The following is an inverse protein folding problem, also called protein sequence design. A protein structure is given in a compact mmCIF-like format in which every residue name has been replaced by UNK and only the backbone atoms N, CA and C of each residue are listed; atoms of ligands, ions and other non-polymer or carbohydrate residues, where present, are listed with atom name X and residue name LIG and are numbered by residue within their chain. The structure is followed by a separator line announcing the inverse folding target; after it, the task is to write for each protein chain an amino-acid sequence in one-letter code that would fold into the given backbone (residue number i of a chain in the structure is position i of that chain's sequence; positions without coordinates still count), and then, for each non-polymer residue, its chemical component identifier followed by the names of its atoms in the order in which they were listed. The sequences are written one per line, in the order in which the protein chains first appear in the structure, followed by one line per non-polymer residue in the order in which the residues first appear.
data_IF_629437408974
#
_entry.id   IF_629437408974
#
_cell.length_a   1.000
_cell.length_b   1.000
_cell.length_c   1.000
_cell.angle_alpha   90.00
_cell.angle_beta   90.00
_cell.angle_gamma   90.00
#
_symmetry.space_group_name_H-M   'P 1'
#
loop_
_entity.id
_entity.type
_entity.pdbx_description
1 polymer ?
#
# COMPACT_ATOMS: atom_id res chain seq x y z
N UNK A 1 9.97 -13.04 18.92
CA UNK A 1 9.02 -12.84 17.68
C UNK A 1 9.28 -12.78 16.59
N UNK A 2 8.12 -12.54 15.79
CA UNK A 2 8.50 -11.85 14.14
C UNK A 2 9.60 -10.51 13.88
N UNK A 3 9.78 -10.39 13.03
CA UNK A 3 10.06 -8.86 12.70
C UNK A 3 9.46 -7.64 12.40
N UNK A 4 9.49 -6.64 13.14
CA UNK A 4 8.47 -5.50 12.90
C UNK A 4 9.12 -4.70 11.19
N UNK A 5 7.95 -4.90 10.18
CA UNK A 5 7.50 -3.30 9.27
C UNK A 5 8.29 -2.48 10.00
N UNK A 6 9.72 -1.96 9.97
CA UNK A 6 10.52 -0.62 9.70
C UNK A 6 9.53 0.84 9.65
N UNK A 7 8.50 0.77 7.80
CA UNK A 7 8.48 1.65 7.77
C UNK A 7 6.91 1.79 7.63
N UNK A 8 6.28 2.26 8.19
CA UNK A 8 4.88 2.20 8.74
C UNK A 8 4.41 3.93 7.98
N UNK A 9 3.24 3.48 7.24
CA UNK A 9 2.82 5.04 6.50
C UNK A 9 1.49 5.16 7.00
N UNK A 10 1.43 6.33 8.14
CA UNK A 10 -0.12 6.43 8.60
C UNK A 10 -1.15 6.48 7.66
N UNK A 11 -2.04 6.28 7.13
CA UNK A 11 -2.81 6.62 6.73
C UNK A 11 -4.23 7.01 7.44
N UNK A 12 -5.82 7.78 6.81
CA UNK A 12 -6.40 7.98 7.24
C UNK A 12 -7.69 7.97 6.01
N UNK A 13 -9.21 7.29 6.26
CA UNK A 13 -10.56 7.51 5.03
C UNK A 13 -11.33 7.04 5.78
N UNK A 14 -12.11 7.83 5.10
CA UNK A 14 -13.88 7.78 5.41
C UNK A 14 -14.33 7.98 4.45
N UNK A 15 -15.88 7.47 4.61
CA UNK A 15 -16.74 7.03 2.78
C UNK A 15 -17.53 8.68 3.13
N UNK A 16 -17.35 9.47 1.94
CA UNK A 16 -18.38 10.41 1.94
C UNK A 16 -19.43 10.01 1.28
N UNK A 17 -20.88 10.07 1.44
CA UNK A 17 -22.37 9.53 1.16
C UNK A 17 -22.70 9.61 0.01
N UNK A 18 -22.41 11.34 -0.60
CA UNK A 18 -22.82 12.18 -1.75
C UNK A 18 -22.08 11.35 -3.36
N UNK A 19 -22.61 11.26 -4.30
CA UNK A 19 -22.36 10.71 -5.81
C UNK A 19 -21.84 11.34 -6.09
N UNK A 20 -20.48 10.44 -6.88
CA UNK A 20 -19.39 10.71 -7.31
C UNK A 20 -18.93 10.09 -8.80
N UNK A 21 -18.76 11.06 -9.46
CA UNK A 21 -18.39 10.26 -10.76
C UNK A 21 -17.68 8.97 -10.86
N UNK A 22 -17.97 8.11 -11.62
CA UNK A 22 -17.48 6.76 -11.81
C UNK A 22 -15.48 6.68 -12.16
N UNK A 23 -14.94 7.39 -11.63
CA UNK A 23 -13.17 7.57 -12.25
C UNK A 23 -12.67 8.17 -10.69
N UNK A 24 -11.81 6.70 -9.88
CA UNK A 24 -10.75 7.59 -9.27
C UNK A 24 -10.22 8.26 -9.42
N UNK A 25 -9.54 9.02 -8.11
CA UNK A 25 -8.68 10.42 -8.40
C UNK A 25 -7.89 9.92 -7.37
N UNK A 26 -6.67 10.22 -8.02
CA UNK A 26 -5.20 10.18 -7.15
C UNK A 26 -4.84 11.79 -7.18
N UNK A 27 -4.19 12.09 -5.74
CA UNK A 27 -3.44 13.27 -5.45
C UNK A 27 -2.62 13.05 -4.82
N UNK A 28 -1.22 13.67 -5.23
CA UNK A 28 0.20 13.67 -5.28
C UNK A 28 0.97 14.76 -4.65
N UNK A 29 2.01 14.81 -4.25
CA UNK A 29 2.99 16.18 -3.67
C UNK A 29 2.56 16.87 -2.47
N UNK A 30 2.35 17.98 -2.52
CA UNK A 30 2.24 18.99 -1.06
C UNK A 30 0.84 18.32 -0.57
N UNK A 31 -0.24 18.07 -1.18
CA UNK A 31 -1.41 17.46 -0.40
C UNK A 31 -1.03 16.12 0.80
N UNK A 32 -0.16 15.20 -0.11
CA UNK A 32 0.08 14.11 0.99
C UNK A 32 1.38 13.66 1.00
N UNK A 33 2.41 14.60 1.35
CA UNK A 33 3.85 13.97 0.88
C UNK A 33 4.37 12.68 1.35
N UNK A 34 5.18 12.55 0.30
CA UNK A 34 5.53 11.00 -0.05
C UNK A 34 4.83 9.72 -0.23
N UNK A 35 2.96 10.08 -0.44
CA UNK A 35 2.26 9.61 -0.02
C UNK A 35 1.26 9.60 -1.49
N UNK A 36 0.00 9.40 -1.33
CA UNK A 36 -0.99 10.10 -2.41
C UNK A 36 -2.41 10.22 -1.01
N UNK A 37 -3.21 11.35 -1.73
CA UNK A 37 -5.13 11.23 -1.32
C UNK A 37 -5.35 10.63 -2.52
N UNK A 38 -6.56 9.96 -2.07
CA UNK A 38 -7.86 9.45 -3.22
C UNK A 38 -9.11 10.40 -2.86
N UNK A 39 -9.10 10.05 -3.74
CA UNK A 39 -11.35 9.66 -4.02
C UNK A 39 -11.64 8.63 -4.90
N UNK A 40 -12.34 7.29 -3.84
CA UNK A 40 -12.20 5.68 -4.82
C UNK A 40 -14.15 5.89 -5.06
N UNK A 41 -14.79 6.44 -6.00
CA UNK A 41 -16.08 6.28 -6.05
C UNK A 41 -16.71 4.57 -5.75
N UNK A 42 -17.49 4.43 -5.13
CA UNK A 42 -18.60 3.09 -4.83
C UNK A 42 -19.48 2.81 -5.31
N UNK A 43 -20.18 1.96 -4.99
CA UNK A 43 -21.83 1.99 -5.39
C UNK A 43 -22.82 2.87 -4.64
N UNK A 44 -22.56 2.91 -3.58
CA UNK A 44 -23.09 4.93 -2.47
C UNK A 44 -21.80 5.39 -2.38
N UNK A 45 -21.64 6.63 -2.74
CA UNK A 45 -20.66 7.48 -1.87
C UNK A 45 -19.50 7.16 -2.92
N UNK A 46 -18.07 7.66 -2.20
CA UNK A 46 -16.96 7.67 -2.34
C UNK A 46 -15.84 7.40 -1.08
N UNK A 47 -15.01 5.99 -1.20
CA UNK A 47 -14.11 6.31 -0.20
C UNK A 47 -13.06 7.34 -0.45
N UNK A 48 -12.70 8.13 0.67
CA UNK A 48 -12.00 8.98 0.47
C UNK A 48 -11.10 9.28 1.78
N UNK A 49 -9.47 9.45 1.22
CA UNK A 49 -8.54 9.39 2.21
C UNK A 49 -6.82 9.52 1.69
N UNK A 50 -6.09 9.62 2.79
CA UNK A 50 -4.95 10.18 2.40
C UNK A 50 -3.93 8.89 3.11
N UNK A 51 -2.84 8.88 2.40
CA UNK A 51 -1.69 8.24 3.70
C UNK A 51 0.00 9.44 3.13
N UNK A 52 0.10 9.40 4.46
CA UNK A 52 1.33 10.37 4.53
C UNK A 52 3.01 9.43 4.91
N UNK A 53 4.18 10.10 4.49
CA UNK A 53 5.11 9.53 4.93
C UNK A 53 5.61 10.28 5.89
N UNK A 54 5.76 9.50 7.04
CA UNK A 54 6.74 9.82 8.39
C UNK A 54 7.50 10.86 8.11
N UNK A 55 8.39 10.56 6.82
CA UNK A 55 9.45 11.42 6.57
C UNK A 55 9.67 12.80 5.70
N UNK A 56 8.48 12.93 5.42
CA UNK A 56 7.99 14.24 4.87
C UNK A 56 7.36 14.94 4.72
N UNK A 57 6.10 14.38 6.14
CA UNK A 57 5.22 15.33 7.16
C UNK A 57 5.73 16.59 7.29
N UNK A 58 5.15 17.26 7.38
CA UNK A 58 5.66 18.88 8.32
C UNK A 58 4.21 19.07 9.21
N UNK A 59 3.29 18.27 9.47
CA UNK A 59 2.14 18.76 10.18
C UNK A 59 1.53 17.17 10.32
N UNK A 60 0.48 17.05 11.40
CA UNK A 60 -0.24 15.85 11.26
C UNK A 60 -1.12 15.34 10.07
N UNK A 61 -1.55 13.66 10.29
CA UNK A 61 -2.28 13.44 9.73
C UNK A 61 -3.68 14.05 9.57
N UNK A 62 -3.82 14.30 10.13
CA UNK A 62 -5.20 14.75 10.91
C UNK A 62 -5.37 16.07 9.95
N UNK A 63 -4.63 16.42 10.19
CA UNK A 63 -4.45 18.51 9.22
C UNK A 63 -4.25 18.07 7.75
N UNK A 64 -3.71 17.04 7.63
CA UNK A 64 -3.35 16.91 6.12
C UNK A 64 -5.13 16.42 5.36
N UNK A 65 -5.58 15.85 6.42
CA UNK A 65 -6.85 15.19 6.15
C UNK A 65 -7.66 16.26 5.66
N UNK A 66 -8.06 17.13 6.51
CA UNK A 66 -8.84 18.09 7.21
C UNK A 66 -8.65 19.20 5.68
N UNK A 67 -7.57 19.38 5.40
CA UNK A 67 -6.81 20.24 4.08
C UNK A 67 -7.40 19.92 2.78
N UNK A 68 -7.34 18.33 2.66
CA UNK A 68 -7.78 17.73 1.53
C UNK A 68 -9.06 17.35 1.35
N UNK A 69 -9.77 17.38 2.61
CA UNK A 69 -11.32 17.53 2.48
C UNK A 69 -11.71 18.63 2.14
N UNK A 70 -11.42 19.71 2.62
CA UNK A 70 -11.53 21.47 2.44
C UNK A 70 -11.17 21.79 1.17
N UNK A 71 -10.01 21.00 0.62
CA UNK A 71 -9.72 21.42 -0.73
C UNK A 71 -10.70 21.09 -2.08
N UNK A 72 -11.08 19.73 -2.19
CA UNK A 72 -11.86 19.06 -2.55
C UNK A 72 -13.78 18.96 -2.03
N UNK A 73 -13.93 20.08 -1.35
CA UNK A 73 -15.32 20.17 -0.72
C UNK A 73 -15.98 18.87 -0.60
N UNK A 74 -14.92 17.81 0.74
CA UNK A 74 -15.73 16.96 0.33
C UNK A 74 -17.02 16.73 1.99
N UNK A 75 -17.77 15.83 2.04
CA UNK A 75 -18.26 15.95 3.15
C UNK A 75 -18.42 14.24 3.89
N UNK A 76 -17.31 14.06 4.41
CA UNK A 76 -17.12 12.61 4.54
C UNK A 76 -17.41 12.49 5.89
N UNK A 77 -17.66 10.90 6.30
CA UNK A 77 -18.23 10.89 7.74
C UNK A 77 -17.16 10.71 8.52
N UNK A 78 -16.95 10.21 9.95
CA UNK A 78 -15.47 9.68 10.92
C UNK A 78 -14.81 8.91 10.27
N UNK A 79 -13.54 9.52 10.03
CA UNK A 79 -12.47 8.61 9.48
C UNK A 79 -12.02 7.68 10.63
N UNK A 80 -11.60 6.63 9.67
CA UNK A 80 -10.54 5.74 10.61
C UNK A 80 -9.27 5.20 9.90
N UNK A 81 -8.58 5.68 11.43
CA UNK A 81 -7.11 5.94 11.09
C UNK A 81 -6.29 4.23 10.68
N UNK A 82 -5.27 4.19 10.34
CA UNK A 82 -4.86 2.54 9.81
C UNK A 82 -3.06 3.27 9.56
N UNK A 83 -1.96 2.34 9.67
CA UNK A 83 -0.88 2.05 9.97
C UNK A 83 0.03 1.14 8.93
N UNK A 84 -0.12 1.65 7.64
CA UNK A 84 0.41 0.94 6.31
C UNK A 84 1.86 0.41 6.14
N UNK A 85 2.23 -1.29 6.33
CA UNK A 85 3.34 -1.63 5.92
C UNK A 85 3.75 -1.20 4.91
N UNK A 86 4.99 -0.12 4.64
CA UNK A 86 5.42 -0.07 3.76
C UNK A 86 6.93 -0.34 3.14
N UNK A 87 7.84 -1.33 3.85
CA UNK A 87 9.30 -1.42 3.89
C UNK A 87 9.26 -2.91 2.93
N UNK A 88 7.94 -3.49 3.11
CA UNK A 88 8.01 -4.72 2.27
C UNK A 88 7.90 -6.01 2.89
N UNK A 89 7.70 -7.02 2.16
CA UNK A 89 7.98 -7.94 3.60
C UNK A 89 8.84 -8.42 4.17
N UNK A 90 8.37 -8.68 5.35
CA UNK A 90 9.53 -9.13 6.88
C UNK A 90 10.18 -10.48 6.36
N UNK A 91 11.53 -10.69 6.89
CA UNK A 91 12.82 -11.80 6.30
C UNK A 91 11.74 -13.06 6.09
N UNK A 92 10.91 -13.15 7.51
CA UNK A 92 10.62 -14.93 7.94
C UNK A 92 9.02 -14.21 8.41
N UNK A 93 8.52 -15.10 7.61
CA UNK A 93 6.81 -15.41 7.86
C UNK A 93 6.42 -16.21 8.41
N UNK A 94 7.10 -17.59 8.84
CA UNK A 94 7.17 -18.60 9.35
C UNK A 94 8.04 -18.86 10.63
N UNK A 95 7.24 -19.39 11.83
CA UNK A 95 8.58 -19.40 12.76
C UNK A 95 7.89 -20.21 14.11
N UNK A 96 8.03 -21.69 13.88
CA UNK A 96 7.43 -22.89 14.10
C UNK A 96 6.43 -22.81 13.88
N UNK A 97 5.21 -23.23 14.89
CA UNK A 97 3.81 -23.84 14.79
C UNK A 97 2.85 -22.20 14.07
N UNK A 98 3.45 -21.45 14.02
CA UNK A 98 3.18 -20.34 13.98
C UNK A 98 3.59 -19.28 12.45
N UNK A 99 2.73 -19.19 11.52
CA UNK A 99 2.64 -17.98 10.79
C UNK A 99 2.00 -16.48 10.06
N UNK A 100 2.71 -16.10 9.39
CA UNK A 100 2.15 -14.37 9.72
C UNK A 100 1.96 -13.94 8.41
N UNK A 101 0.65 -13.35 7.72
CA UNK A 101 -0.04 -12.90 6.57
C UNK A 101 -0.53 -11.91 6.47
N UNK A 102 -0.61 -10.78 5.12
CA UNK A 102 -1.08 -9.75 4.95
C UNK A 102 -0.02 -8.69 5.31
N UNK A 103 -0.59 -7.87 6.08
CA UNK A 103 -0.46 -6.43 6.43
C UNK A 103 1.03 -6.87 8.07
N UNK A 104 0.50 -8.13 8.09
CA UNK A 104 1.97 -8.16 9.48
C UNK A 104 2.99 -8.90 8.88
N UNK A 105 2.61 -9.24 7.77
CA UNK A 105 3.85 -10.38 7.26
C UNK A 105 4.36 -8.52 6.36
N UNK A 106 4.03 -7.52 6.18
CA UNK A 106 4.74 -6.62 5.84
C UNK A 106 4.27 -7.40 4.03
N UNK A 107 3.05 -8.03 3.87
CA UNK A 107 3.05 -8.36 2.26
C UNK A 107 2.16 -7.53 1.96
N UNK A 108 2.08 -6.06 1.38
CA UNK A 108 2.03 -5.19 0.76
C UNK A 108 2.37 -4.60 -0.36
N UNK A 109 2.21 -4.03 -1.46
CA UNK A 109 2.63 -3.02 -1.99
C UNK A 109 2.84 -1.74 -1.78
N UNK A 110 4.75 -1.70 -1.49
CA UNK A 110 4.67 -0.45 -1.10
C UNK A 110 4.66 0.82 -1.92
N UNK A 111 4.51 1.02 -2.83
CA UNK A 111 4.40 1.72 -3.92
C UNK A 111 2.77 2.56 -3.53
N UNK A 112 2.08 1.92 -3.38
CA UNK A 112 0.50 1.96 -3.78
C UNK A 112 -0.07 1.56 -2.61
N UNK A 113 0.22 1.11 -1.01
CA UNK A 113 -0.36 0.20 -0.32
C UNK A 113 -1.33 -0.64 -0.53
N UNK A 114 -0.67 -1.00 -2.02
CA UNK A 114 -2.11 -1.93 -1.79
C UNK A 114 -2.21 -3.31 -1.55
N UNK A 115 -2.58 -3.87 -0.31
CA UNK A 115 -2.70 -5.10 0.65
C UNK A 115 -3.40 -6.43 0.41
N UNK A 116 -4.70 -5.73 -0.05
CA UNK A 116 -5.70 -6.78 -0.15
C UNK A 116 -5.75 -7.78 -0.78
N UNK A 117 -5.58 -7.55 -2.59
CA UNK A 117 -5.35 -8.64 -3.27
C UNK A 117 -4.07 -9.39 -2.93
N UNK A 118 -3.10 -8.89 -2.39
CA UNK A 118 -1.91 -9.85 -1.71
C UNK A 118 -2.29 -10.77 -0.87
N UNK A 119 -3.29 -9.94 0.54
CA UNK A 119 -3.34 -10.70 1.68
C UNK A 119 -4.34 -12.14 1.33
N UNK A 120 -5.22 -11.39 0.43
CA UNK A 120 -6.40 -12.58 -0.05
C UNK A 120 -5.20 -14.12 -0.86
N UNK A 121 -4.28 -13.85 -1.88
CA UNK A 121 -3.34 -14.94 -2.09
C UNK A 121 -2.77 -15.36 -1.38
N UNK A 122 -2.06 -14.41 -0.13
CA UNK A 122 -1.21 -15.34 0.86
C UNK A 122 -2.10 -15.73 1.56
N UNK A 123 -3.35 -15.14 2.37
CA UNK A 123 -3.81 -16.19 2.94
C UNK A 123 -4.45 -17.51 2.78
N UNK A 124 -4.71 -17.58 1.37
CA UNK A 124 -5.23 -18.88 0.49
C UNK A 124 -4.23 -19.92 0.58
N UNK A 125 -2.91 -19.44 0.61
CA UNK A 125 -1.67 -20.12 -0.01
C UNK A 125 -1.47 -20.52 1.64
N UNK A 126 -1.43 -19.72 3.07
CA UNK A 126 -1.46 -19.92 4.46
C UNK A 126 -2.90 -21.24 4.72
N UNK A 127 -3.58 -21.15 4.26
CA UNK A 127 -4.69 -22.20 5.11
C UNK A 127 -4.31 -23.41 3.77
N UNK A 128 -3.91 -23.66 2.64
CA UNK A 128 -3.47 -24.94 2.69
C UNK A 128 -2.21 -25.50 2.83
N UNK A 129 -1.31 -24.59 3.40
CA UNK A 129 -0.06 -25.04 3.74
C UNK A 129 -0.51 -25.31 5.34
N UNK A 130 -1.12 -24.67 5.81
CA UNK A 130 -1.43 -25.16 7.56
C UNK A 130 -2.49 -25.97 7.25
N UNK A 131 -3.08 -27.21 6.70
CA UNK A 131 -3.78 -28.20 6.58
C UNK A 131 -2.74 -29.13 5.81
N UNK A 132 -2.32 -28.46 4.89
CA UNK A 132 -1.06 -29.86 4.46
C UNK A 132 -0.27 -30.44 5.41
N UNK A 133 0.43 -29.47 7.00
CA UNK A 133 1.01 -29.56 7.62
C UNK A 133 0.10 -29.97 8.88
N UNK A 134 -1.08 -29.89 8.76
CA UNK A 134 -1.83 -30.53 10.26
C UNK A 134 -2.04 -32.31 9.90
N UNK A 135 -2.30 -32.35 8.75
CA UNK A 135 -2.30 -33.97 8.11
C UNK A 135 -0.93 -34.40 7.62
N UNK A 136 0.19 -33.64 8.40
CA UNK A 136 1.43 -34.95 8.21
C UNK A 136 2.16 -34.53 6.45
N UNK A 137 2.03 -34.00 5.85
CA UNK A 137 2.28 -34.09 4.03
C UNK A 137 3.55 -33.40 3.84
N UNK A 138 3.71 -32.47 4.60
CA UNK A 138 4.68 -30.96 4.32
C UNK A 138 4.79 -30.15 5.05
N UNK A 139 5.76 -29.61 5.70
CA UNK A 139 6.57 -28.52 6.53
C UNK A 139 5.80 -27.19 6.44
N UNK A 140 4.92 -26.91 7.42
CA UNK A 140 4.13 -25.16 7.76
C UNK A 140 5.58 -24.03 6.84
N UNK A 141 6.77 -24.44 6.70
CA UNK A 141 7.83 -23.60 5.96
C UNK A 141 7.43 -23.33 4.41
N UNK A 142 6.30 -24.83 3.94
CA UNK A 142 6.13 -24.72 2.22
C UNK A 142 5.33 -23.35 1.91
N UNK A 143 4.41 -22.86 3.04
CA UNK A 143 4.11 -21.41 3.21
C UNK A 143 4.98 -20.02 3.05
N UNK A 144 5.92 -20.39 2.98
CA UNK A 144 6.83 -19.21 2.89
C UNK A 144 7.93 -19.06 1.40
N UNK A 145 8.02 -20.60 1.07
CA UNK A 145 8.37 -20.83 -0.43
C UNK A 145 7.06 -20.33 -1.64
N UNK A 146 6.06 -20.82 -1.14
CA UNK A 146 4.66 -20.82 -1.87
C UNK A 146 4.75 -19.49 -2.05
N UNK A 147 4.22 -18.45 -1.23
CA UNK A 147 3.63 -17.30 -1.22
C UNK A 147 4.92 -16.10 -2.05
N UNK A 148 6.47 -16.47 -1.45
CA UNK A 148 7.48 -16.17 -2.51
C UNK A 148 7.46 -16.34 -3.82
N UNK A 149 7.63 -17.64 -4.42
CA UNK A 149 7.32 -17.81 -5.43
C UNK A 149 5.94 -17.25 -6.81
N UNK A 150 4.65 -17.08 -6.02
CA UNK A 150 3.47 -16.65 -6.64
C UNK A 150 3.59 -14.75 -6.63
N UNK A 151 3.99 -14.25 -5.78
CA UNK A 151 3.96 -12.41 -5.17
C UNK A 151 5.11 -12.10 -4.70
N UNK A 152 6.33 -12.79 -4.91
CA UNK A 152 7.42 -12.08 -3.98
C UNK A 152 8.31 -11.52 -5.16
N UNK A 153 8.38 -11.68 -6.84
CA UNK A 153 8.78 -10.83 -7.64
C UNK A 153 8.14 -9.69 -7.42
N UNK A 154 6.94 -9.30 -7.70
CA UNK A 154 6.26 -8.27 -7.99
C UNK A 154 6.19 -7.56 -6.68
N UNK A 155 6.36 -7.90 -5.33
CA UNK A 155 7.11 -7.28 -3.94
C UNK A 155 7.63 -6.91 -3.92
N UNK A 156 8.96 -7.50 -4.43
CA UNK A 156 10.39 -6.60 -4.44
C UNK A 156 10.85 -5.71 -5.91
N UNK A 157 9.80 -5.99 -7.08
CA UNK A 157 9.94 -4.72 -7.96
C UNK A 157 9.49 -3.46 -7.42
N UNK A 158 8.23 -3.72 -6.76
CA UNK A 158 7.38 -2.79 -5.77
C UNK A 158 8.33 -1.90 -4.66
N UNK A 159 9.00 -2.73 -3.99
CA UNK A 159 10.11 -2.12 -3.17
C UNK A 159 11.11 -1.45 -3.94
N UNK A 160 11.43 -1.76 -4.67
CA UNK A 160 12.61 -1.58 -5.77
C UNK A 160 12.42 0.35 -6.26
N UNK A 161 10.64 -0.05 -6.78
CA UNK A 161 10.23 1.14 -7.50
C UNK A 161 10.26 2.49 -6.50
N UNK A 162 9.17 1.90 -5.15
CA UNK A 162 9.02 3.27 -4.13
C UNK A 162 10.93 3.61 -3.85
N UNK A 163 11.98 2.61 -3.41
CA UNK A 163 13.00 3.18 -3.23
C UNK A 163 13.76 4.54 -4.31
N UNK A 164 13.25 4.27 -5.63
CA UNK A 164 13.54 5.57 -6.81
C UNK A 164 12.67 6.31 -6.71
N UNK A 165 11.10 6.24 -6.05
CA UNK A 165 10.45 7.33 -6.56
C UNK A 165 10.94 8.31 -4.82
N UNK A 166 11.08 7.73 -3.69
CA UNK A 166 11.71 8.38 -2.58
C UNK A 166 13.46 9.75 -3.08
N UNK A 167 13.25 9.68 -4.03
CA UNK A 167 13.97 10.68 -4.42
C UNK A 167 13.63 11.36 -4.65
N UNK A 168 12.40 11.82 -5.23
CA UNK A 168 11.75 12.75 -6.08
C UNK A 168 10.53 13.49 -4.79
N UNK A 169 10.26 12.49 -3.71
CA UNK A 169 9.15 12.91 -2.80
C UNK A 169 9.75 14.88 -2.14
N UNK A 170 10.89 14.54 -1.82
CA UNK A 170 11.57 15.56 -0.90
C UNK A 170 11.42 17.06 -1.85
N UNK A 171 10.94 17.28 -3.10
CA UNK A 171 10.67 18.33 -3.80
C UNK A 171 9.38 18.26 -4.66
N UNK A 172 8.41 19.38 -4.59
CA UNK A 172 7.01 18.95 -5.56
C UNK A 172 7.33 19.36 -6.76
N UNK A 173 8.72 20.27 -7.56
CA UNK A 173 9.64 19.86 -8.65
C UNK A 173 10.16 18.84 -8.82
N UNK A 174 10.67 18.25 -8.43
CA UNK A 174 11.34 17.36 -8.57
C UNK A 174 10.40 15.95 -8.88
N UNK A 175 9.45 15.71 -8.45
CA UNK A 175 8.13 15.20 -8.58
C UNK A 175 7.19 15.03 -9.69
N UNK A 176 7.01 16.72 -10.19
CA UNK A 176 6.31 16.82 -11.13
C UNK A 176 6.95 16.81 -12.44
N UNK A 177 8.87 16.88 -12.31
CA UNK A 177 9.59 16.76 -13.52
C UNK A 177 9.48 14.75 -14.03
N UNK A 178 9.51 13.68 -12.49
CA UNK A 178 9.74 12.82 -12.34
C UNK A 178 8.50 12.23 -13.30
N UNK A 179 7.35 12.75 -12.83
CA UNK A 179 5.95 12.35 -13.05
C UNK A 179 5.52 12.75 -14.54
N UNK A 180 5.96 13.84 -15.44
CA UNK A 180 6.02 14.02 -16.59
C UNK A 180 7.06 12.88 -17.38
N UNK A 181 8.40 13.02 -16.90
CA UNK A 181 9.52 12.52 -17.79
C UNK A 181 8.97 10.75 -17.72
N UNK A 182 8.54 10.09 -16.80
CA UNK A 182 7.74 8.49 -16.87
C UNK A 182 6.17 8.41 -18.22
N UNK A 183 5.68 9.85 -18.19
CA UNK A 183 4.71 9.82 -18.63
C UNK A 183 3.39 8.70 -18.30
N UNK A 184 1.97 8.99 -18.89
CA UNK A 184 1.02 8.27 -18.45
C UNK A 184 1.10 6.62 -18.37
N UNK A 185 1.82 5.98 -19.71
CA UNK A 185 2.03 4.47 -19.67
C UNK A 185 3.10 4.06 -18.63
N UNK A 186 3.98 4.14 -18.15
CA UNK A 186 4.79 3.62 -17.03
C UNK A 186 4.27 4.33 -15.98
N UNK A 187 3.61 5.88 -16.17
CA UNK A 187 3.35 5.87 -14.68
C UNK A 187 1.88 4.45 -13.85
N UNK A 188 1.26 4.39 -15.38
CA UNK A 188 0.64 3.27 -14.75
C UNK A 188 0.72 1.71 -14.75
N UNK A 189 2.02 1.37 -15.37
CA UNK A 189 2.72 0.05 -14.78
C UNK A 189 3.33 0.37 -13.35
N UNK A 190 3.84 1.76 -13.12
CA UNK A 190 4.28 1.78 -11.64
C UNK A 190 3.25 1.77 -10.36
N UNK A 191 2.48 2.10 -10.68
CA UNK A 191 1.07 1.77 -9.57
C UNK A 191 0.56 0.41 -9.79
N UNK A 192 0.49 -0.47 -10.84
CA UNK A 192 0.20 -1.92 -11.04
C UNK A 192 1.29 -2.37 -10.30
N UNK A 193 2.66 -1.75 -9.72
CA UNK A 193 3.56 -2.67 -9.58
C UNK A 193 4.54 -3.52 -10.54
N UNK A 194 4.21 -3.48 -11.60
CA UNK A 194 4.80 -3.80 -12.67
C UNK A 194 6.29 -3.08 -12.88
N UNK A 195 7.33 -3.86 -13.74
CA UNK A 195 8.20 -3.21 -14.06
C UNK A 195 8.24 -2.26 -14.85
N UNK A 196 8.53 -1.07 -14.43
CA UNK A 196 9.18 0.33 -15.47
C UNK A 196 10.20 0.45 -16.25
N UNK A 197 10.73 -0.45 -16.36
CA UNK A 197 12.06 -0.43 -16.84
C UNK A 197 11.77 -1.72 -17.96
N UNK A 198 12.24 -1.98 -19.31
CA UNK A 198 12.24 -2.77 -20.09
C UNK A 198 12.35 -4.13 -19.84
#
# INVERSE_FOLDING_TARGET
GFERSWDLCPAQSALDPRDFEPVPEMYFGAVSPGGYAWVIPKTHGANVGLGVSRRYAKKSLKGYYDDFVKLRKLVPGPPNGKMVPMSGPIYQTVKGNVLVVGDAAGQVMPVNGGGIPIALICGRIAGVSAANAANGKVSLAEYETEWRRQVGGPLRTAVRTKRLAMMTFGSQWRLEWAMRLMGKRRMGKAIRCQSIFP
#
